data_IF_162698960484
#
_entry.id   IF_162698960484
#
_cell.length_a   1.000
_cell.length_b   1.000
_cell.length_c   1.000
_cell.angle_alpha   90.00
_cell.angle_beta   90.00
_cell.angle_gamma   90.00
#
_symmetry.space_group_name_H-M   'P 1'
#
loop_
_entity.id
_entity.type
_entity.pdbx_description
1 polymer ?
#
# COMPACT_ATOMS: atom_id res chain seq x y z
N UNK A 1 32.32 -29.85 -32.26
CA UNK A 1 32.25 -28.73 -30.75
C UNK A 1 30.73 -28.63 -30.72
N UNK A 2 29.69 -28.78 -30.11
CA UNK A 2 28.47 -28.40 -29.76
C UNK A 2 28.61 -27.22 -28.55
N UNK A 3 28.31 -26.10 -29.10
CA UNK A 3 27.90 -24.62 -28.08
C UNK A 3 26.42 -25.01 -27.30
N UNK A 4 27.04 -25.20 -25.83
CA UNK A 4 25.88 -25.06 -24.57
C UNK A 4 25.23 -23.84 -25.01
N UNK A 5 24.17 -23.58 -25.37
CA UNK A 5 23.19 -22.71 -25.25
C UNK A 5 22.77 -22.78 -23.92
N UNK A 6 23.40 -22.05 -22.61
CA UNK A 6 23.02 -21.53 -21.78
C UNK A 6 21.57 -21.41 -21.55
N UNK A 7 20.60 -21.74 -21.62
CA UNK A 7 19.05 -21.43 -21.32
C UNK A 7 19.60 -20.59 -19.97
N UNK A 8 19.62 -19.45 -20.34
CA UNK A 8 19.60 -18.28 -19.35
C UNK A 8 17.86 -18.08 -18.76
N UNK A 9 17.25 -19.46 -18.10
CA UNK A 9 16.25 -18.76 -17.17
C UNK A 9 16.27 -17.91 -16.06
N UNK A 10 15.59 -16.89 -16.93
CA UNK A 10 15.28 -15.28 -16.30
C UNK A 10 14.33 -16.16 -14.89
N UNK A 11 14.70 -16.50 -13.70
CA UNK A 11 14.36 -16.50 -12.11
C UNK A 11 13.69 -15.08 -12.02
N UNK A 12 12.57 -14.78 -12.54
CA UNK A 12 12.07 -13.55 -11.99
C UNK A 12 12.02 -13.76 -10.55
N UNK A 13 12.54 -12.86 -10.41
CA UNK A 13 12.53 -12.46 -8.16
C UNK A 13 11.19 -12.58 -8.41
N UNK A 14 10.61 -12.75 -7.27
CA UNK A 14 9.37 -12.79 -6.65
C UNK A 14 8.76 -11.50 -6.15
N UNK A 15 7.93 -11.05 -6.84
CA UNK A 15 7.43 -9.55 -6.20
C UNK A 15 7.04 -9.43 -4.67
N UNK A 16 7.09 -8.10 -4.38
CA UNK A 16 6.87 -8.23 -2.73
C UNK A 16 6.10 -6.98 -2.61
N UNK A 17 4.64 -7.32 -2.65
CA UNK A 17 3.73 -5.99 -3.05
C UNK A 17 3.38 -5.39 -1.40
N UNK A 18 3.43 -3.88 -1.93
CA UNK A 18 3.66 -3.06 -0.95
C UNK A 18 2.25 -2.31 -1.05
N UNK A 19 1.09 -2.22 -0.34
CA UNK A 19 -0.05 -1.47 -0.19
C UNK A 19 0.31 -0.41 0.42
N UNK A 20 0.11 0.91 0.88
CA UNK A 20 0.09 2.21 1.06
C UNK A 20 -1.34 2.97 1.01
N UNK A 21 -1.97 2.77 1.86
CA UNK A 21 -3.26 3.82 2.52
C UNK A 21 -2.89 5.08 3.22
N UNK A 22 -3.48 6.28 2.39
CA UNK A 22 -3.34 7.29 2.49
C UNK A 22 -4.38 8.14 2.95
N UNK A 23 -4.99 8.37 4.06
CA UNK A 23 -5.79 9.31 4.65
C UNK A 23 -5.80 11.00 3.90
N UNK A 24 -6.34 11.15 3.33
CA UNK A 24 -6.44 12.61 2.56
C UNK A 24 -7.56 13.35 2.96
N UNK A 25 -8.67 13.04 3.87
CA UNK A 25 -9.80 13.66 4.95
C UNK A 25 -9.30 15.22 5.14
N UNK A 26 -10.03 16.18 5.02
CA UNK A 26 -9.89 17.69 5.67
C UNK A 26 -8.39 17.79 7.13
N UNK A 27 -9.08 16.79 8.02
CA UNK A 27 -7.58 17.24 8.77
C UNK A 27 -6.05 17.07 8.58
N UNK A 28 -5.82 16.02 7.74
CA UNK A 28 -4.55 15.48 7.07
C UNK A 28 -4.15 17.19 6.16
N UNK A 29 -4.92 18.01 5.93
CA UNK A 29 -4.38 19.17 4.95
C UNK A 29 -3.28 19.51 5.78
N UNK A 30 -2.12 20.05 5.08
CA UNK A 30 -0.79 21.28 5.87
C UNK A 30 0.02 20.24 6.14
N UNK A 31 0.19 20.89 7.31
CA UNK A 31 1.95 19.77 7.81
C UNK A 31 1.48 17.97 7.78
N UNK A 32 0.42 17.54 8.02
CA UNK A 32 0.51 16.22 8.23
C UNK A 32 0.50 15.28 6.75
N UNK A 33 -0.10 15.94 6.13
CA UNK A 33 0.55 15.22 4.38
C UNK A 33 1.53 15.30 3.84
N UNK A 34 2.03 16.87 4.32
CA UNK A 34 3.55 16.98 3.46
C UNK A 34 4.55 16.46 3.86
N UNK A 35 4.22 16.04 5.50
CA UNK A 35 5.26 14.88 5.97
C UNK A 35 5.10 13.56 5.44
N UNK A 36 3.97 13.33 5.31
CA UNK A 36 3.38 11.59 4.25
C UNK A 36 4.13 11.87 3.08
N UNK A 37 4.13 12.82 2.53
CA UNK A 37 4.80 12.88 0.95
C UNK A 37 6.45 13.15 1.02
N UNK A 38 6.81 13.91 1.87
CA UNK A 38 8.52 13.75 2.44
C UNK A 38 8.87 11.99 2.47
N UNK A 39 8.25 11.69 3.73
CA UNK A 39 8.51 10.33 4.12
C UNK A 39 8.20 9.24 2.82
N UNK A 40 7.17 9.59 2.12
CA UNK A 40 7.03 8.58 0.88
C UNK A 40 8.95 8.82 -0.07
N UNK A 41 8.84 9.88 -0.25
CA UNK A 41 9.95 10.57 -1.32
C UNK A 41 11.21 9.90 -0.56
N UNK A 42 11.47 10.09 0.65
CA UNK A 42 12.86 9.43 1.63
C UNK A 42 12.36 7.95 1.37
N UNK A 43 11.79 7.32 1.26
CA UNK A 43 11.92 5.79 1.76
C UNK A 43 11.82 4.92 -0.16
N UNK A 44 11.47 5.85 -1.15
CA UNK A 44 11.98 5.44 -2.17
C UNK A 44 12.67 5.76 -2.24
N UNK A 45 13.07 6.88 -2.44
CA UNK A 45 14.68 6.80 -2.29
C UNK A 45 15.99 5.78 -1.88
N UNK A 46 15.37 5.77 -0.66
CA UNK A 46 16.28 4.88 -0.03
C UNK A 46 16.32 3.11 -0.28
N UNK A 47 15.01 2.87 -0.62
CA UNK A 47 14.57 1.21 -1.21
C UNK A 47 15.38 1.27 -2.22
N UNK A 48 15.86 2.42 -3.75
CA UNK A 48 16.29 2.24 -4.77
C UNK A 48 17.43 1.96 -4.93
N UNK A 49 18.42 2.17 -3.40
CA UNK A 49 19.68 2.18 -2.98
C UNK A 49 20.26 0.79 -2.73
N UNK A 50 18.71 0.12 -2.32
CA UNK A 50 19.27 -1.37 -1.79
C UNK A 50 18.58 -2.11 -3.42
N UNK A 51 19.72 -3.03 -4.16
CA UNK A 51 19.36 -4.11 -5.14
C UNK A 51 18.28 -5.32 -4.84
N UNK A 52 18.22 -5.63 -3.57
CA UNK A 52 17.20 -6.60 -3.47
C UNK A 52 15.62 -5.98 -3.55
N UNK A 53 15.81 -4.71 -2.89
CA UNK A 53 14.69 -4.04 -2.63
C UNK A 53 13.91 -3.49 -4.27
N UNK A 54 15.10 -3.11 -5.24
CA UNK A 54 14.60 -2.61 -6.52
C UNK A 54 14.20 -3.75 -7.36
N UNK A 55 14.56 -5.06 -7.22
CA UNK A 55 14.15 -6.21 -8.36
C UNK A 55 13.10 -6.49 -7.62
N UNK A 56 12.39 -6.24 -5.97
CA UNK A 56 11.34 -7.13 -5.94
C UNK A 56 10.52 -6.19 -5.31
N UNK A 57 10.32 -5.42 -5.32
CA UNK A 57 9.35 -4.44 -4.14
C UNK A 57 8.67 -3.68 -5.27
N UNK A 58 7.28 -3.72 -5.39
CA UNK A 58 5.92 -3.36 -5.81
C UNK A 58 5.10 -2.21 -4.81
N UNK A 59 5.07 -1.25 -5.72
CA UNK A 59 4.39 -0.19 -4.40
C UNK A 59 3.31 -0.26 -5.55
N UNK A 60 1.64 0.20 -4.74
CA UNK A 60 0.75 0.52 -4.87
C UNK A 60 0.16 1.24 -3.85
N UNK A 61 -0.13 2.72 -4.25
CA UNK A 61 -0.73 3.53 -3.39
C UNK A 61 -2.65 4.00 -3.63
N UNK A 62 -3.36 3.77 -2.12
CA UNK A 62 -4.65 4.22 -2.38
C UNK A 62 -4.55 5.53 -1.50
N UNK A 63 -5.42 6.42 -2.20
CA UNK A 63 -5.80 7.84 -1.11
C UNK A 63 -7.27 7.87 -0.85
N UNK A 64 -7.84 8.00 0.01
CA UNK A 64 -8.91 7.83 0.25
C UNK A 64 -9.27 9.18 1.42
N UNK A 65 -10.46 9.73 1.06
CA UNK A 65 -11.65 10.88 2.07
C UNK A 65 -12.87 10.57 1.85
N UNK A 66 -13.45 11.02 1.02
CA UNK A 66 -15.15 10.52 0.65
C UNK A 66 -14.78 9.96 -0.55
N UNK A 67 -14.22 10.19 -1.16
CA UNK A 67 -13.44 9.22 -2.26
C UNK A 67 -12.42 7.75 -2.15
N UNK A 68 -12.35 6.70 -3.02
CA UNK A 68 -11.21 6.31 -1.98
C UNK A 68 -10.82 5.96 -3.94
N UNK A 69 -9.33 5.93 -3.89
CA UNK A 69 -8.61 6.18 -4.92
C UNK A 69 -7.51 5.83 -5.02
N UNK A 70 -7.50 4.52 -6.09
CA UNK A 70 -6.17 3.78 -6.31
C UNK A 70 -5.14 4.99 -7.43
N UNK A 71 -4.40 5.72 -6.71
CA UNK A 71 -3.91 6.91 -7.61
C UNK A 71 -2.25 6.03 -7.82
N UNK A 72 -1.95 5.12 -8.06
CA UNK A 72 -0.91 3.90 -7.93
C UNK A 72 -1.16 2.96 -7.89
N UNK A 73 -1.28 1.99 -9.48
CA UNK A 73 -1.64 0.42 -9.63
C UNK A 73 -0.06 -0.02 -8.63
N UNK A 74 -0.17 -1.56 -8.43
CA UNK A 74 1.43 -1.97 -8.42
C UNK A 74 2.19 -2.01 -9.30
N UNK A 75 3.19 -1.78 -8.67
CA UNK A 75 4.07 -0.89 -9.92
C UNK A 75 5.36 -1.07 -9.10
N UNK A 76 6.28 -1.38 -10.16
CA UNK A 76 7.96 -2.15 -10.10
C UNK A 76 8.72 -0.81 -9.32
N UNK A 77 9.17 -0.27 -8.35
CA UNK A 77 9.88 0.20 -7.84
C UNK A 77 10.98 0.88 -8.98
N UNK A 78 11.51 0.21 -9.84
CA UNK A 78 12.33 0.78 -10.82
C UNK A 78 11.74 1.93 -11.53
N UNK A 79 10.66 1.23 -12.01
CA UNK A 79 9.68 2.32 -12.93
C UNK A 79 8.63 3.40 -12.33
N UNK A 80 8.55 3.23 -10.48
CA UNK A 80 7.57 3.76 -10.01
C UNK A 80 8.24 5.26 -10.25
N UNK A 81 7.08 6.11 -10.52
CA UNK A 81 6.98 7.72 -10.31
C UNK A 81 6.01 7.82 -9.01
N UNK A 82 6.24 8.81 -8.61
CA UNK A 82 5.18 8.97 -7.12
C UNK A 82 4.08 10.30 -7.91
N UNK A 83 2.84 9.98 -7.74
CA UNK A 83 1.77 10.82 -8.18
C UNK A 83 1.90 11.92 -7.19
N UNK A 84 1.39 13.16 -7.86
CA UNK A 84 0.52 13.85 -6.53
C UNK A 84 -0.16 13.33 -5.96
N UNK A 85 0.07 13.87 -4.54
CA UNK A 85 -1.57 13.38 -3.27
C UNK A 85 -1.75 15.13 -3.05
N UNK A 86 -3.29 14.89 -3.31
CA UNK A 86 -3.94 16.04 -3.68
C UNK A 86 -5.02 15.53 -1.80
N UNK A 87 -5.21 17.02 -1.14
CA UNK A 87 -6.09 16.82 -0.05
C UNK A 87 -7.09 17.95 0.00
N UNK A 88 -8.13 17.48 0.07
CA UNK A 88 -9.34 18.73 -0.22
C UNK A 88 -9.47 19.21 0.94
N UNK A 89 -10.41 20.16 1.01
CA UNK A 89 -10.26 21.27 2.03
C UNK A 89 -11.25 21.09 3.07
N UNK A 90 -12.01 20.20 2.82
CA UNK A 90 -12.58 19.13 4.12
C UNK A 90 -13.42 17.90 3.39
N UNK A 91 -13.46 16.71 4.27
CA UNK A 91 -13.90 15.36 3.93
C UNK A 91 -14.17 14.28 5.32
N UNK A 92 -14.91 13.82 5.08
CA UNK A 92 -14.65 12.20 5.91
C UNK A 92 -13.71 11.66 5.72
N UNK A 93 -13.46 10.88 6.76
CA UNK A 93 -12.11 9.60 6.64
C UNK A 93 -12.89 8.25 6.40
N UNK A 94 -13.54 7.79 5.34
CA UNK A 94 -13.67 6.78 4.86
C UNK A 94 -13.03 5.49 4.51
N UNK A 95 -12.65 5.42 6.23
CA UNK A 95 -11.15 4.05 5.80
C UNK A 95 -12.04 2.67 5.57
N UNK A 96 -13.21 2.44 6.25
CA UNK A 96 -13.82 1.03 5.74
C UNK A 96 -13.95 0.99 4.33
N UNK A 97 -14.12 2.40 3.80
CA UNK A 97 -14.47 1.74 2.06
C UNK A 97 -13.00 1.48 1.55
N UNK A 98 -11.93 2.21 2.04
CA UNK A 98 -10.36 2.38 1.60
C UNK A 98 -9.85 0.98 1.56
N UNK A 99 -10.33 -0.05 3.20
CA UNK A 99 -9.78 -1.44 3.13
C UNK A 99 -10.50 -1.83 2.23
N UNK A 100 -12.15 -2.14 1.80
CA UNK A 100 -12.87 -3.29 0.69
C UNK A 100 -11.91 -2.84 -0.76
N UNK A 101 -11.50 -1.29 -1.53
CA UNK A 101 -10.79 -1.03 -1.98
C UNK A 101 -9.72 -1.93 -2.25
N UNK A 102 -8.56 -1.82 -1.22
CA UNK A 102 -7.37 -2.65 -0.68
C UNK A 102 -7.40 -3.92 -1.08
N UNK A 103 -8.93 -4.78 -0.84
CA UNK A 103 -9.00 -6.05 -0.78
C UNK A 103 -9.24 -6.18 -2.53
N UNK A 104 -10.11 -5.68 -3.01
CA UNK A 104 -10.37 -5.56 -4.39
C UNK A 104 -9.12 -5.48 -5.16
N UNK A 105 -8.21 -4.44 -4.86
CA UNK A 105 -6.67 -4.36 -5.38
C UNK A 105 -5.77 -5.65 -5.15
N UNK A 106 -5.73 -6.33 -3.87
CA UNK A 106 -4.99 -7.71 -3.51
C UNK A 106 -5.39 -8.34 -4.41
N UNK A 107 -7.07 -9.19 -5.14
CA UNK A 107 -7.35 -9.94 -5.38
C UNK A 107 -7.04 -9.99 -6.93
N UNK A 108 -7.11 -8.31 -7.73
CA UNK A 108 -6.53 -8.46 -8.72
C UNK A 108 -5.41 -8.17 -9.21
N UNK A 109 -4.09 -7.81 -8.80
CA UNK A 109 -2.81 -7.55 -8.72
C UNK A 109 -2.25 -8.73 -7.93
N UNK A 110 -2.45 -9.09 -6.82
CA UNK A 110 -1.74 -10.32 -6.38
C UNK A 110 -1.41 -11.70 -6.68
N UNK A 111 -0.10 -12.09 -7.24
CA UNK A 111 -0.42 -13.22 -8.07
C UNK A 111 -0.02 -14.56 -6.89
N UNK A 112 -1.03 -14.92 -6.52
CA UNK A 112 -1.16 -16.16 -5.91
C UNK A 112 -0.22 -17.57 -6.18
N UNK A 113 0.52 -17.56 -7.07
CA UNK A 113 0.96 -18.38 -7.65
C UNK A 113 0.46 -19.74 -8.52
N UNK A 114 1.35 -20.70 -8.75
CA UNK A 114 0.39 -21.87 -8.93
C UNK A 114 1.02 -23.06 -8.53
N UNK A 115 0.59 -24.86 -8.75
CA UNK A 115 1.57 -25.80 -8.50
C UNK A 115 2.69 -25.81 -9.45
N UNK A 116 2.57 -25.19 -10.10
CA UNK A 116 4.39 -25.44 -10.98
C UNK A 116 4.97 -23.26 -10.88
N UNK A 117 4.65 -22.76 -10.23
CA UNK A 117 5.23 -21.26 -10.57
C UNK A 117 4.91 -20.80 -8.62
N UNK A 118 5.96 -20.49 -8.44
CA UNK A 118 5.84 -19.25 -7.09
C UNK A 118 5.01 -18.28 -7.17
N UNK A 119 3.93 -17.87 -6.60
CA UNK A 119 3.46 -16.54 -6.62
C UNK A 119 4.17 -15.40 -6.12
N UNK A 120 3.70 -14.32 -5.39
CA UNK A 120 4.07 -12.85 -4.90
C UNK A 120 4.36 -13.53 -3.60
N UNK A 121 5.42 -12.60 -2.59
CA UNK A 121 5.85 -12.54 -1.20
C UNK A 121 4.16 -12.08 -0.88
N UNK A 122 4.01 -12.50 0.21
CA UNK A 122 2.83 -11.84 1.46
C UNK A 122 2.85 -10.54 1.05
N UNK A 123 1.98 -9.54 0.71
CA UNK A 123 1.91 -8.44 0.81
C UNK A 123 2.08 -7.54 2.24
N UNK A 124 2.76 -5.99 1.90
CA UNK A 124 2.77 -5.54 3.29
C UNK A 124 1.52 -4.71 3.29
N UNK A 125 1.12 -3.95 3.98
CA UNK A 125 0.21 -3.02 4.38
C UNK A 125 0.45 -2.27 5.27
N UNK A 126 0.83 -0.57 4.74
CA UNK A 126 0.45 0.54 6.03
C UNK A 126 -0.69 1.44 5.15
N UNK A 127 -0.85 2.19 6.36
CA UNK A 127 -2.23 2.68 6.48
C UNK A 127 -1.71 3.87 7.32
N UNK A 128 -1.94 5.20 6.60
CA UNK A 128 -1.42 6.74 7.42
C UNK A 128 -2.65 7.64 7.38
N UNK A 129 -2.98 7.42 8.76
CA UNK A 129 -3.99 8.27 8.93
C UNK A 129 -4.04 9.21 10.15
N UNK A 130 -4.35 10.38 10.21
CA UNK A 130 -4.62 11.17 11.84
C UNK A 130 -6.15 10.90 12.51
N UNK A 131 -7.00 10.27 11.96
CA UNK A 131 -8.25 10.32 12.16
C UNK A 131 -8.93 8.93 12.51
N UNK A 132 -10.22 9.29 12.93
CA UNK A 132 -11.04 7.72 12.91
C UNK A 132 -11.65 7.67 12.35
N UNK A 133 -12.44 6.71 11.57
CA UNK A 133 -13.10 6.27 10.37
C UNK A 133 -14.18 6.74 10.50
N UNK A 134 -14.59 7.62 9.69
CA UNK A 134 -16.23 8.15 10.10
C UNK A 134 -17.11 6.85 9.14
N UNK A 135 -16.71 6.14 8.60
CA UNK A 135 -17.61 4.94 8.01
C UNK A 135 -17.25 3.58 9.12
N UNK A 136 -17.48 3.94 10.49
CA UNK A 136 -17.54 2.90 11.28
C UNK A 136 -18.58 1.23 11.42
N UNK A 137 -19.66 1.17 10.44
CA UNK A 137 -19.86 -0.44 10.03
C UNK A 137 -19.10 -0.91 8.81
N UNK A 138 -18.46 -0.19 8.15
CA UNK A 138 -18.40 -0.53 6.90
C UNK A 138 -16.84 -0.97 7.66
N UNK A 139 -16.05 0.05 8.58
CA UNK A 139 -14.67 -0.24 9.01
C UNK A 139 -15.02 -1.67 9.32
N UNK A 140 -15.59 -2.12 10.33
CA UNK A 140 -15.57 -3.09 11.18
C UNK A 140 -15.94 -4.57 10.37
N UNK A 141 -16.40 -4.52 9.20
CA UNK A 141 -16.65 -5.58 8.29
C UNK A 141 -15.78 -5.69 7.19
N UNK A 142 -15.27 -4.58 6.81
CA UNK A 142 -13.88 -4.17 6.07
C UNK A 142 -12.12 -5.31 6.74
N UNK A 143 -12.42 -4.63 7.68
CA UNK A 143 -11.42 -5.29 8.93
C UNK A 143 -11.27 -6.99 8.76
N UNK A 144 -12.84 -7.42 9.12
CA UNK A 144 -12.94 -8.67 8.62
C UNK A 144 -12.46 -9.86 7.29
N UNK A 145 -12.31 -8.51 6.35
CA UNK A 145 -12.15 -9.17 4.84
C UNK A 145 -10.38 -9.20 4.67
N UNK A 146 -10.04 -7.83 5.24
CA UNK A 146 -8.73 -8.06 5.32
C UNK A 146 -8.02 -9.31 5.74
N UNK A 147 -8.52 -9.05 6.98
CA UNK A 147 -7.68 -10.29 7.97
C UNK A 147 -8.35 -12.18 7.38
N UNK A 148 -9.01 -11.62 6.00
CA UNK A 148 -9.07 -13.40 5.56
C UNK A 148 -8.17 -13.20 4.78
N UNK A 149 -7.81 -12.10 4.02
CA UNK A 149 -6.55 -11.66 3.09
C UNK A 149 -5.24 -11.85 3.29
N UNK A 150 -3.92 -12.61 3.00
CA UNK A 150 -2.95 -12.39 3.80
C UNK A 150 -1.70 -11.54 3.23
N UNK A 151 -1.80 -11.09 4.95
CA UNK A 151 -0.10 -9.67 5.08
C UNK A 151 0.38 -10.16 5.56
N UNK A 152 1.45 -10.09 4.91
CA UNK A 152 2.93 -10.54 6.31
C UNK A 152 2.48 -9.61 7.60
N UNK A 153 2.67 -8.07 6.93
CA UNK A 153 2.70 -7.23 7.95
C UNK A 153 1.61 -5.83 7.18
N UNK A 154 1.04 -5.37 9.24
CA UNK A 154 0.22 -4.29 8.76
C UNK A 154 0.61 -3.83 9.92
N UNK A 155 1.06 -2.01 8.91
CA UNK A 155 1.57 -0.95 9.45
C UNK A 155 0.48 0.33 10.22
N UNK A 156 0.00 0.62 10.97
CA UNK A 156 -1.01 1.53 10.96
C UNK A 156 0.07 2.78 11.78
N UNK A 157 0.13 4.12 10.51
CA UNK A 157 0.78 4.72 11.51
C UNK A 157 -0.45 6.22 11.75
N UNK A 158 0.06 6.68 12.79
CA UNK A 158 -1.13 7.82 13.09
C UNK A 158 -0.22 9.25 12.74
N UNK A 159 -0.66 9.73 12.44
CA UNK A 159 -0.15 11.26 11.34
C UNK A 159 -0.63 12.63 12.34
N UNK A 160 0.60 12.67 13.04
CA UNK A 160 0.63 14.21 13.52
C UNK A 160 -0.40 14.18 15.31
N UNK A 161 -0.04 14.95 16.45
CA UNK A 161 -0.01 15.44 17.30
C UNK A 161 -1.47 14.73 17.91
N UNK A 162 -2.35 14.84 17.27
CA UNK A 162 -3.85 14.67 17.28
C UNK A 162 -4.54 13.11 17.39
N UNK A 163 -3.77 12.22 16.58
CA UNK A 163 -3.82 11.48 15.81
C UNK A 163 -4.84 10.29 16.71
N UNK A 164 -5.69 9.59 16.69
CA UNK A 164 -5.97 8.21 17.40
C UNK A 164 -6.23 7.07 16.79
N UNK A 165 -5.47 6.28 17.56
CA UNK A 165 -4.95 5.19 17.61
C UNK A 165 -5.48 3.73 17.83
N UNK A 166 -6.69 3.91 18.59
CA UNK A 166 -7.70 3.55 19.30
C UNK A 166 -8.26 1.94 17.94
N UNK A 167 -8.38 2.99 16.80
CA UNK A 167 -9.36 2.36 15.88
C UNK A 167 -8.14 1.40 15.35
N UNK A 168 -7.33 1.85 14.87
CA UNK A 168 -6.41 1.34 14.08
C UNK A 168 -5.86 -0.21 15.18
N UNK A 169 -5.83 -0.25 15.96
CA UNK A 169 -5.55 -1.55 17.04
C UNK A 169 -6.24 -2.91 16.35
N UNK A 170 -7.30 -2.51 16.08
CA UNK A 170 -8.40 -3.18 15.67
C UNK A 170 -7.61 -4.23 14.39
N UNK A 171 -6.59 -3.34 13.45
CA UNK A 171 -6.08 -4.02 12.19
C UNK A 171 -5.11 -4.97 12.91
#
# INVERSE_FOLDING_TARGET
MKSAFQTNQNIMSRRLPVYILIDTSGSMKGEPIESVKVGLSDMIASLRLDPYALETACISIITYDREVKQILPLTELESLQLPEIVCPDSGPTHTGAALNVLCDCYDREVNMGSREQKGDWMPLLFLLTDGKPSDLMVYDDAIKKVKQHQFTNIVACAAGPKAKTEPLKKL
#
